data_IF_948404727843
#
_entry.id   IF_948404727843
#
_cell.length_a   1.000
_cell.length_b   1.000
_cell.length_c   1.000
_cell.angle_alpha   90.00
_cell.angle_beta   90.00
_cell.angle_gamma   90.00
#
_symmetry.space_group_name_H-M   'P 1'
#
loop_
_entity.id
_entity.type
_entity.pdbx_description
1 polymer ?
#
# COMPACT_ATOMS: atom_id res chain seq x y z
N UNK A 1 21.13 -33.11 -11.46
CA UNK A 1 20.67 -32.49 -9.96
C UNK A 1 19.93 -31.03 -11.07
N UNK A 2 18.72 -31.46 -11.29
CA UNK A 2 17.85 -30.40 -11.72
C UNK A 2 17.23 -29.46 -11.05
N UNK A 3 17.75 -28.08 -10.73
CA UNK A 3 18.06 -26.70 -9.66
C UNK A 3 16.72 -25.95 -10.70
N UNK A 4 15.82 -26.73 -10.61
CA UNK A 4 14.19 -26.21 -10.73
C UNK A 4 14.30 -24.50 -10.12
N UNK A 5 14.23 -23.55 -10.61
CA UNK A 5 14.10 -22.27 -9.59
C UNK A 5 12.95 -21.85 -9.50
N UNK A 6 11.96 -22.35 -8.02
CA UNK A 6 10.90 -22.61 -7.64
C UNK A 6 10.91 -20.79 -7.81
N UNK A 7 9.90 -20.49 -8.67
CA UNK A 7 9.19 -18.71 -8.69
C UNK A 7 7.96 -18.43 -7.63
N UNK A 8 8.53 -17.84 -6.53
CA UNK A 8 7.42 -17.79 -5.71
C UNK A 8 6.78 -16.31 -5.53
N UNK A 9 5.11 -16.58 -6.16
CA UNK A 9 4.62 -15.81 -6.55
C UNK A 9 4.46 -14.06 -5.51
N UNK A 10 4.90 -13.01 -5.46
CA UNK A 10 3.80 -12.18 -4.93
C UNK A 10 3.06 -11.33 -5.17
N UNK A 11 2.43 -11.74 -4.00
CA UNK A 11 0.62 -11.13 -4.10
C UNK A 11 0.62 -9.43 -3.64
N UNK A 12 0.58 -8.18 -4.35
CA UNK A 12 0.17 -7.15 -3.70
C UNK A 12 -1.85 -7.35 -3.39
N UNK A 13 -1.61 -6.60 -2.04
CA UNK A 13 -3.27 -6.20 -1.83
C UNK A 13 -2.95 -4.62 -1.13
N UNK A 14 -4.00 -3.96 -2.11
CA UNK A 14 -4.41 -2.95 -1.29
C UNK A 14 -5.41 -2.85 0.03
N UNK A 15 -5.20 -2.40 0.86
CA UNK A 15 -6.84 -2.91 2.11
C UNK A 15 -7.89 -1.86 1.59
N UNK A 16 -8.96 -2.80 2.12
CA UNK A 16 -10.14 -2.53 1.74
C UNK A 16 -10.71 -1.10 1.90
N UNK A 17 -12.00 -0.68 1.69
CA UNK A 17 -12.82 1.00 2.33
C UNK A 17 -12.49 0.83 3.75
N UNK A 18 -11.86 2.36 3.74
CA UNK A 18 -11.65 2.70 5.13
C UNK A 18 -13.15 4.00 4.98
N UNK A 19 -12.89 4.26 6.44
CA UNK A 19 -14.18 5.15 6.40
C UNK A 19 -13.65 7.25 5.60
N UNK A 20 -12.21 6.91 6.20
CA UNK A 20 -11.99 8.64 5.19
C UNK A 20 -12.00 7.95 3.55
N UNK A 21 -11.96 6.49 3.28
CA UNK A 21 -12.44 6.61 1.92
C UNK A 21 -13.72 6.81 1.16
N UNK A 22 -14.44 6.55 2.53
CA UNK A 22 -15.73 6.47 2.16
C UNK A 22 -16.14 8.46 2.34
N UNK A 23 -15.82 9.08 3.30
CA UNK A 23 -15.55 10.32 3.77
C UNK A 23 -15.27 10.93 2.50
N UNK A 24 -14.69 10.31 1.42
CA UNK A 24 -13.79 11.67 -0.03
C UNK A 24 -12.46 11.89 0.69
N UNK A 25 -12.05 11.85 2.06
CA UNK A 25 -10.65 12.73 2.47
C UNK A 25 -9.42 11.84 1.99
N UNK A 26 -8.44 12.63 2.46
CA UNK A 26 -6.96 12.41 2.20
C UNK A 26 -6.49 12.04 3.28
N UNK A 27 -6.04 10.44 3.58
CA UNK A 27 -5.89 9.56 4.79
C UNK A 27 -4.15 9.73 4.86
N UNK A 28 -3.64 9.10 4.14
CA UNK A 28 -2.00 8.74 4.49
C UNK A 28 -1.79 8.15 6.03
N UNK A 29 -1.15 8.49 6.65
CA UNK A 29 -0.78 8.34 8.17
C UNK A 29 -1.74 8.23 9.26
N UNK A 30 -3.10 8.83 8.73
CA UNK A 30 -4.19 9.25 9.84
C UNK A 30 -4.63 7.42 10.09
N UNK A 31 -4.69 7.01 11.39
CA UNK A 31 -4.67 5.63 11.48
C UNK A 31 -6.31 5.76 11.65
N UNK A 32 -7.11 4.92 10.01
CA UNK A 32 -8.76 5.27 10.29
C UNK A 32 -8.86 3.62 9.75
N UNK A 33 -9.93 3.14 10.37
CA UNK A 33 -10.42 1.66 10.56
C UNK A 33 -11.30 1.04 9.17
N UNK A 34 -11.59 0.08 8.77
CA UNK A 34 -12.12 -0.43 7.69
C UNK A 34 -13.85 0.05 8.32
N UNK A 35 -14.44 0.45 6.81
CA UNK A 35 -16.51 0.09 6.82
C UNK A 35 -16.39 -1.23 6.72
N UNK A 36 -17.76 -1.42 7.38
CA UNK A 36 -18.82 -2.43 7.12
C UNK A 36 -18.47 -3.51 5.85
N UNK A 37 -18.73 -2.57 4.82
CA UNK A 37 -18.23 -2.42 3.36
C UNK A 37 -16.60 -3.70 3.27
N UNK A 38 -16.30 -2.24 3.90
CA UNK A 38 -14.38 -2.79 3.40
C UNK A 38 -14.31 -4.11 4.37
N UNK A 39 -14.60 -4.23 5.41
CA UNK A 39 -14.47 -5.73 6.00
C UNK A 39 -15.22 -6.89 5.13
N UNK A 40 -16.51 -6.37 4.45
CA UNK A 40 -16.92 -7.33 3.16
C UNK A 40 -15.66 -7.55 2.13
N UNK A 41 -15.59 -6.69 1.49
CA UNK A 41 -14.68 -6.82 0.68
C UNK A 41 -13.25 -7.34 0.70
N UNK A 42 -12.93 -7.42 2.01
CA UNK A 42 -11.56 -7.85 2.89
C UNK A 42 -12.04 -9.57 2.61
N UNK A 43 -13.16 -9.98 3.32
CA UNK A 43 -13.17 -11.04 3.29
C UNK A 43 -13.58 -11.66 1.57
N UNK A 44 -14.03 -10.88 0.98
CA UNK A 44 -13.92 -11.66 -0.59
C UNK A 44 -12.86 -11.98 -1.43
N UNK A 45 -11.95 -11.02 -1.52
CA UNK A 45 -10.68 -10.92 -1.64
C UNK A 45 -10.20 -12.40 -1.20
N UNK A 46 -10.19 -12.89 0.46
CA UNK A 46 -9.49 -13.86 0.80
C UNK A 46 -10.45 -14.93 0.30
N UNK A 47 -11.58 -15.22 0.10
CA UNK A 47 -12.15 -15.83 -0.35
C UNK A 47 -11.87 -16.48 -1.90
N UNK A 48 -11.59 -15.15 -2.86
CA UNK A 48 -11.06 -15.55 -3.98
C UNK A 48 -9.81 -16.11 -3.97
N UNK A 49 -8.84 -15.25 -2.88
CA UNK A 49 -7.25 -16.42 -3.22
C UNK A 49 -7.58 -17.87 -2.57
N UNK A 50 -8.50 -18.13 -2.03
CA UNK A 50 -8.41 -19.74 -1.82
C UNK A 50 -8.91 -20.06 -2.95
N UNK A 51 -10.15 -19.88 -3.23
CA UNK A 51 -10.47 -20.49 -4.54
C UNK A 51 -10.02 -20.54 -5.60
N UNK A 52 -8.59 -19.73 -5.80
CA UNK A 52 -7.49 -19.88 -7.04
C UNK A 52 -6.15 -20.51 -6.12
N UNK A 53 -6.54 -21.22 -5.22
CA UNK A 53 -5.08 -21.73 -4.54
C UNK A 53 -4.22 -21.02 -3.89
N UNK A 54 -4.27 -19.99 -3.57
CA UNK A 54 -3.31 -19.20 -3.49
C UNK A 54 -3.15 -19.64 -1.59
N UNK A 55 -1.77 -19.94 -1.75
CA UNK A 55 -1.07 -19.96 0.08
C UNK A 55 0.21 -19.13 -0.09
N UNK A 56 0.15 -18.83 0.77
CA UNK A 56 1.47 -17.66 1.45
C UNK A 56 2.42 -18.37 2.46
N UNK A 57 3.60 -18.50 2.44
CA UNK A 57 4.60 -18.33 3.58
C UNK A 57 5.02 -17.44 4.10
N UNK A 58 4.65 -16.02 4.35
CA UNK A 58 5.03 -15.03 4.93
C UNK A 58 4.21 -13.67 4.43
N UNK A 59 3.51 -13.42 5.11
CA UNK A 59 3.11 -11.55 4.84
C UNK A 59 3.36 -10.20 5.63
N UNK A 60 3.77 -9.12 5.11
CA UNK A 60 3.85 -7.77 5.15
C UNK A 60 3.00 -7.22 4.74
N UNK A 61 2.71 -6.19 6.29
CA UNK A 61 1.59 -5.48 6.54
C UNK A 61 1.84 -4.00 6.77
N UNK A 62 1.31 -2.52 6.72
CA UNK A 62 1.49 -1.56 7.50
C UNK A 62 1.35 -1.37 8.53
N UNK A 63 1.66 -0.40 9.49
CA UNK A 63 1.11 -0.46 11.37
C UNK A 63 -0.23 -0.13 10.97
N UNK A 64 -0.90 1.04 9.69
CA UNK A 64 -2.03 1.13 10.07
C UNK A 64 -3.52 0.13 10.29
N UNK A 65 -4.51 0.21 10.86
CA UNK A 65 -5.57 -0.45 11.29
C UNK A 65 -6.19 -0.93 9.91
N UNK A 66 -6.48 -0.07 8.95
CA UNK A 66 -6.79 -0.47 7.70
C UNK A 66 -6.68 -1.39 6.83
N UNK A 67 -5.01 -1.78 6.87
CA UNK A 67 -4.44 -2.17 6.28
C UNK A 67 -4.23 -3.40 6.99
N UNK A 68 -4.03 -3.86 8.35
CA UNK A 68 -3.69 -5.39 9.34
C UNK A 68 -4.91 -5.58 9.39
N UNK A 69 -6.07 -5.44 9.36
CA UNK A 69 -7.73 -5.56 9.87
C UNK A 69 -8.17 -6.47 8.39
N UNK A 70 -7.50 -5.47 7.52
CA UNK A 70 -7.59 -5.88 5.74
C UNK A 70 -6.87 -7.23 5.48
N UNK A 71 -5.86 -7.67 5.97
CA UNK A 71 -4.63 -8.75 6.29
C UNK A 71 -5.75 -9.95 7.00
N UNK A 72 -5.55 -9.60 8.30
CA UNK A 72 -6.36 -10.45 9.61
C UNK A 72 -8.01 -10.91 7.92
N UNK A 73 -8.50 -10.76 8.17
CA UNK A 73 -9.91 -11.04 7.09
C UNK A 73 -9.58 -11.90 6.08
N UNK A 74 -8.83 -11.62 5.08
CA UNK A 74 -8.14 -11.98 4.01
C UNK A 74 -7.12 -13.49 4.85
N UNK A 75 -6.22 -13.68 5.67
CA UNK A 75 -5.59 -14.83 6.18
C UNK A 75 -7.00 -15.26 6.77
N UNK A 76 -7.56 -14.81 7.48
CA UNK A 76 -8.62 -16.15 8.25
C UNK A 76 -9.48 -17.17 7.11
N UNK A 77 -9.96 -16.35 5.88
CA UNK A 77 -10.59 -16.74 4.72
C UNK A 77 -9.54 -17.83 4.41
N UNK A 78 -8.56 -17.80 4.06
CA UNK A 78 -7.31 -18.27 3.19
C UNK A 78 -7.02 -19.54 4.68
N UNK A 79 -7.39 -19.78 5.53
CA UNK A 79 -7.32 -20.35 6.89
C UNK A 79 -5.91 -20.77 7.15
N UNK A 80 -5.20 -19.23 7.08
CA UNK A 80 -3.82 -18.98 7.37
C UNK A 80 -3.45 -18.23 8.66
N UNK A 81 -4.47 -18.70 9.49
CA UNK A 81 -4.29 -17.54 10.54
C UNK A 81 -2.80 -17.23 11.41
N UNK A 82 -2.45 -18.38 11.57
CA UNK A 82 -0.63 -18.08 11.90
C UNK A 82 -0.08 -18.00 11.00
N UNK A 83 -0.04 -17.47 10.21
CA UNK A 83 0.98 -17.01 8.93
C UNK A 83 2.25 -15.98 9.72
N UNK A 84 3.04 -16.29 9.44
CA UNK A 84 4.16 -14.93 10.42
C UNK A 84 3.99 -13.50 9.55
N UNK A 85 3.35 -12.93 9.42
CA UNK A 85 3.33 -11.34 9.72
C UNK A 85 3.93 -10.54 9.91
N UNK A 86 4.99 -9.46 9.09
CA UNK A 86 5.73 -8.34 9.36
C UNK A 86 5.06 -7.09 9.03
N UNK A 87 5.05 -6.70 10.44
CA UNK A 87 4.44 -4.79 10.27
C UNK A 87 5.64 -4.04 10.23
N UNK A 88 5.50 -3.50 8.96
CA UNK A 88 6.47 -1.85 9.25
C UNK A 88 6.07 -0.44 8.53
N UNK A 89 6.03 0.58 9.12
CA UNK A 89 5.78 1.93 8.79
C UNK A 89 5.79 2.37 7.53
N UNK A 90 7.38 1.62 6.73
CA UNK A 90 7.41 1.79 5.97
C UNK A 90 6.36 1.18 4.55
N UNK A 91 5.48 0.33 4.93
CA UNK A 91 4.85 -0.01 4.26
C UNK A 91 3.42 1.24 4.15
N UNK A 92 3.14 2.37 5.18
CA UNK A 92 2.28 2.96 5.32
C UNK A 92 2.04 3.69 3.97
N UNK A 93 0.97 4.52 3.65
CA UNK A 93 0.39 4.73 2.87
C UNK A 93 1.24 6.03 2.61
N UNK A 94 2.20 6.86 1.89
CA UNK A 94 2.17 7.96 1.92
C UNK A 94 1.92 9.24 2.73
N UNK A 95 3.02 9.78 3.09
CA UNK A 95 2.54 11.23 4.57
C UNK A 95 1.36 12.21 3.21
N UNK A 96 0.02 12.47 3.39
CA UNK A 96 -0.57 13.51 2.69
C UNK A 96 0.15 14.85 3.00
N UNK A 97 1.12 14.66 4.46
CA UNK A 97 1.54 16.72 4.71
C UNK A 97 0.14 17.29 5.31
N UNK A 98 -0.16 18.54 5.31
CA UNK A 98 -1.03 19.45 5.62
C UNK A 98 -2.46 19.20 4.95
N UNK A 99 -2.49 18.31 4.00
CA UNK A 99 -4.01 18.03 3.30
C UNK A 99 -4.79 16.87 3.79
N UNK A 100 -3.68 16.09 4.76
CA UNK A 100 -4.22 14.90 5.37
C UNK A 100 -5.74 15.52 6.68
N UNK A 101 -6.50 14.28 6.27
CA UNK A 101 -7.97 15.04 6.78
C UNK A 101 -8.97 16.04 5.69
N UNK A 102 -8.11 16.42 5.17
CA UNK A 102 -9.22 18.00 3.88
C UNK A 102 -10.24 16.69 3.05
N UNK A 103 -11.11 17.33 2.71
CA UNK A 103 -12.42 16.38 2.23
C UNK A 103 -11.23 16.98 0.71
N UNK A 104 -11.38 15.87 -0.75
CA UNK A 104 -11.28 15.76 -1.31
C UNK A 104 -11.65 17.28 -2.75
N UNK A 105 -13.17 16.99 -2.80
CA UNK A 105 -14.06 17.45 -3.37
C UNK A 105 -13.91 18.84 -2.75
N UNK A 106 -13.65 18.94 -1.82
CA UNK A 106 -13.84 20.82 -1.57
C UNK A 106 -12.18 20.78 -1.74
N UNK A 107 -11.32 20.18 -1.67
CA UNK A 107 -9.57 21.28 -2.22
C UNK A 107 -10.09 21.50 -3.48
N UNK A 108 -10.25 20.08 -4.31
CA UNK A 108 -10.64 20.39 -5.58
C UNK A 108 -11.21 21.59 -6.08
N UNK A 109 -12.52 22.36 -5.60
CA UNK A 109 -13.06 23.27 -5.52
C UNK A 109 -12.55 24.47 -5.17
N UNK A 110 -11.54 24.60 -4.23
CA UNK A 110 -10.85 25.84 -3.61
C UNK A 110 -9.81 26.07 -4.47
N UNK A 111 -9.47 24.67 -5.12
CA UNK A 111 -7.62 24.93 -5.70
C UNK A 111 -8.08 24.62 -7.78
N UNK A 112 -8.01 23.70 -8.15
CA UNK A 112 -8.54 23.25 -9.57
C UNK A 112 -8.38 21.68 -9.51
N UNK A 113 -8.20 20.97 -10.65
CA UNK A 113 -8.49 19.36 -10.34
C UNK A 113 -7.52 18.83 -10.85
N UNK A 114 -6.56 19.92 -11.64
CA UNK A 114 -5.02 19.54 -12.42
C UNK A 114 -4.06 19.50 -10.79
N UNK A 115 -4.35 20.18 -9.82
CA UNK A 115 -3.86 20.16 -8.47
C UNK A 115 -4.36 19.31 -8.02
N UNK A 116 -5.30 19.32 -7.07
CA UNK A 116 -5.47 17.89 -6.58
C UNK A 116 -5.06 16.21 -7.66
N UNK A 117 -5.46 15.99 -8.86
CA UNK A 117 -4.49 15.62 -9.35
C UNK A 117 -3.09 15.36 -9.57
N UNK A 118 -2.07 16.27 -9.35
CA UNK A 118 -0.78 16.27 -8.91
C UNK A 118 -0.49 16.39 -7.41
N UNK A 119 -1.47 16.62 -6.70
CA UNK A 119 -1.61 16.04 -5.11
C UNK A 119 -1.54 14.76 -4.73
N UNK A 120 -2.32 14.11 -5.69
CA UNK A 120 -2.92 12.55 -5.82
C UNK A 120 -1.92 11.43 -6.92
N UNK A 121 -1.43 12.04 -7.92
CA UNK A 121 -1.05 11.21 -8.61
C UNK A 121 0.50 11.72 -9.32
N UNK A 122 0.92 12.84 -8.92
CA UNK A 122 2.27 13.12 -9.06
C UNK A 122 3.32 12.68 -8.82
N UNK A 123 3.90 11.79 -9.25
CA UNK A 123 5.45 11.60 -8.91
C UNK A 123 6.44 12.25 -7.71
N UNK A 124 6.69 13.44 -8.01
CA UNK A 124 7.80 14.15 -7.27
C UNK A 124 6.99 15.53 -6.57
N UNK A 125 5.17 15.28 -6.35
CA UNK A 125 4.62 16.67 -6.10
C UNK A 125 4.26 16.46 -4.50
N UNK A 126 5.02 17.12 -3.68
CA UNK A 126 4.71 16.98 -2.36
C UNK A 126 3.80 18.05 -1.79
N UNK A 127 2.50 17.54 -0.84
CA UNK A 127 2.03 18.51 0.15
C UNK A 127 2.72 19.06 0.44
N UNK A 128 2.38 20.55 1.42
CA UNK A 128 3.02 21.02 2.39
C UNK A 128 3.12 20.05 3.72
N UNK A 129 4.36 20.37 4.28
CA UNK A 129 4.77 19.49 5.30
C UNK A 129 3.63 19.65 6.47
N UNK A 130 3.32 18.85 7.69
CA UNK A 130 2.95 19.59 8.91
C UNK A 130 4.22 20.10 9.90
N UNK A 131 3.87 21.17 10.32
CA UNK A 131 4.78 21.57 11.54
C UNK A 131 4.70 20.72 13.00
N UNK A 132 5.80 20.77 13.51
CA UNK A 132 6.33 20.12 14.59
C UNK A 132 5.43 19.89 15.49
N UNK A 133 4.77 21.25 15.76
CA UNK A 133 3.45 21.52 16.32
C UNK A 133 2.20 20.96 16.48
N UNK A 134 1.98 20.31 14.56
CA UNK A 134 1.43 20.24 14.65
C UNK A 134 0.06 18.99 15.35
N UNK A 135 -0.93 19.03 15.86
CA UNK A 135 -1.24 17.94 16.84
C UNK A 135 -1.64 16.36 15.93
N UNK A 136 -1.56 16.52 14.76
CA UNK A 136 -1.77 15.27 13.77
C UNK A 136 0.04 14.78 13.90
N UNK A 137 1.03 15.55 13.32
CA UNK A 137 2.64 15.17 13.72
C UNK A 137 2.65 14.71 14.81
N UNK A 138 2.20 15.27 15.56
CA UNK A 138 2.38 15.05 17.65
C UNK A 138 1.80 13.43 17.38
N UNK A 139 1.11 12.92 17.04
CA UNK A 139 -0.20 12.14 17.15
C UNK A 139 0.83 10.99 16.27
N UNK A 140 1.02 11.20 15.26
CA UNK A 140 2.15 10.25 14.49
C UNK A 140 3.62 9.99 15.06
N UNK A 141 4.00 11.24 15.56
CA UNK A 141 5.57 10.49 16.08
C UNK A 141 4.82 9.90 17.67
N UNK A 142 3.60 9.86 18.41
CA UNK A 142 3.34 9.08 19.63
C UNK A 142 3.06 7.55 19.36
N UNK A 143 2.48 7.73 17.68
CA UNK A 143 2.55 6.11 17.38
C UNK A 143 3.24 5.45 17.12
N UNK A 144 4.79 5.91 17.07
CA UNK A 144 5.72 4.99 15.97
C UNK A 144 7.11 5.68 17.42
N UNK A 145 6.67 5.05 18.64
CA UNK A 145 7.89 5.72 20.05
C UNK A 145 9.71 4.99 19.59
N UNK A 146 9.45 4.17 18.79
CA UNK A 146 10.87 3.75 18.56
C UNK A 146 11.39 4.33 17.35
N UNK A 147 10.87 4.91 16.52
CA UNK A 147 10.95 5.27 15.06
C UNK A 147 11.60 6.58 15.70
N UNK A 148 13.34 6.82 15.14
CA UNK A 148 14.11 7.56 14.93
C UNK A 148 12.82 9.32 14.46
N UNK A 149 12.83 9.95 15.15
CA UNK A 149 12.47 11.53 14.93
C UNK A 149 12.90 11.95 13.53
N UNK A 150 13.77 11.93 13.17
CA UNK A 150 14.34 12.29 11.94
C UNK A 150 14.28 11.38 10.65
N UNK A 151 13.30 10.37 11.42
CA UNK A 151 12.67 9.27 10.13
C UNK A 151 11.54 9.83 9.66
N UNK A 152 10.62 10.44 10.72
CA UNK A 152 9.50 10.55 10.99
C UNK A 152 9.00 11.45 9.71
N UNK A 153 8.38 11.32 8.49
CA UNK A 153 8.21 12.25 7.68
C UNK A 153 6.78 13.25 8.24
N UNK A 154 7.31 14.42 7.72
CA UNK A 154 5.90 15.43 7.42
C UNK A 154 4.97 15.39 6.51
N UNK A 155 5.40 15.18 5.39
CA UNK A 155 5.32 15.29 4.14
C UNK A 155 5.96 14.13 2.87
N UNK A 156 5.06 13.45 2.28
CA UNK A 156 6.15 12.90 0.87
C UNK A 156 5.39 12.64 -0.35
N UNK A 157 6.29 12.49 -1.25
CA UNK A 157 5.78 12.57 -2.54
C UNK A 157 5.90 11.14 -2.66
N UNK A 158 5.40 10.87 -4.06
CA UNK A 158 5.25 9.34 -4.74
C UNK A 158 6.61 8.42 -4.80
N UNK A 159 7.95 9.70 -5.27
CA UNK A 159 9.17 9.21 -4.79
C UNK A 159 9.31 9.24 -3.93
N UNK A 160 9.25 9.26 -2.52
CA UNK A 160 10.07 9.05 -1.50
C UNK A 160 9.21 7.93 -0.42
N UNK A 161 8.12 7.00 -1.12
CA UNK A 161 7.79 5.93 -0.98
C UNK A 161 8.55 4.97 -1.09
N UNK A 162 9.17 4.70 -2.17
CA UNK A 162 9.88 4.21 -2.92
C UNK A 162 10.70 2.89 -1.70
N UNK A 163 11.11 3.07 -0.34
CA UNK A 163 11.02 2.65 0.61
C UNK A 163 10.94 1.10 0.99
N UNK A 164 9.42 0.61 0.58
CA UNK A 164 9.24 -0.74 0.39
C UNK A 164 9.79 -1.52 -0.34
N UNK A 165 10.39 -1.50 -1.99
CA UNK A 165 11.18 -2.46 -2.06
C UNK A 165 12.48 -2.83 -1.01
N UNK A 166 13.15 -1.88 -0.81
CA UNK A 166 14.20 -2.25 0.45
C UNK A 166 14.04 -3.43 1.50
N UNK A 167 12.78 -3.02 2.04
CA UNK A 167 12.18 -3.90 2.72
C UNK A 167 12.45 -5.51 2.17
N UNK A 168 11.79 -5.81 1.21
CA UNK A 168 11.48 -6.90 0.15
C UNK A 168 12.61 -7.28 0.25
N UNK A 169 13.87 -6.73 -0.38
CA UNK A 169 15.20 -7.11 -0.59
C UNK A 169 16.19 -7.92 0.62
N UNK A 170 15.33 -7.48 1.66
CA UNK A 170 16.23 -7.79 3.11
C UNK A 170 15.50 -9.27 3.56
N UNK A 171 14.14 -9.81 2.91
CA UNK A 171 14.38 -11.19 2.96
C UNK A 171 14.56 -11.78 1.54
N UNK A 172 15.35 -12.18 1.30
CA UNK A 172 16.38 -12.95 0.54
C UNK A 172 15.19 -13.87 -0.60
N UNK A 173 14.91 -13.14 -1.61
CA UNK A 173 14.23 -13.72 -2.48
C UNK A 173 15.29 -14.32 -3.24
N UNK A 174 16.34 -15.03 -2.36
CA UNK A 174 17.74 -15.23 -2.42
C UNK A 174 17.74 -15.97 -4.31
N UNK A 175 18.49 -14.62 -4.86
CA UNK A 175 18.32 -14.73 -6.59
C UNK A 175 17.14 -14.40 -7.61
N UNK A 176 15.75 -14.39 -6.85
CA UNK A 176 14.64 -15.10 -7.85
C UNK A 176 13.27 -14.16 -7.61
N UNK A 177 13.31 -13.03 -7.23
CA UNK A 177 12.32 -12.25 -7.37
C UNK A 177 12.66 -11.25 -8.78
N UNK A 178 12.41 -11.68 -9.71
CA UNK A 178 11.82 -10.62 -10.60
C UNK A 178 10.80 -9.63 -10.70
N UNK A 179 10.88 -8.36 -10.35
CA UNK A 179 9.89 -7.25 -10.46
C UNK A 179 9.45 -7.51 -11.16
N UNK A 180 8.18 -7.66 -11.95
CA UNK A 180 7.56 -7.68 -13.17
C UNK A 180 6.27 -6.33 -12.69
N UNK A 181 6.40 -4.85 -13.22
CA UNK A 181 5.74 -4.02 -13.37
C UNK A 181 4.48 -4.27 -13.64
N UNK A 182 3.58 -3.56 -13.62
CA UNK A 182 2.12 -4.15 -15.14
C UNK A 182 2.51 -2.96 -16.67
N UNK A 183 3.87 -2.44 -16.18
CA UNK A 183 4.53 -1.93 -17.63
C UNK A 183 4.91 -3.23 -18.34
N UNK A 184 5.75 -3.93 -17.77
CA UNK A 184 6.33 -5.56 -18.50
C UNK A 184 4.99 -6.39 -18.96
N UNK A 185 3.70 -6.01 -18.19
CA UNK A 185 2.85 -6.60 -18.91
C UNK A 185 1.98 -6.73 -20.23
N UNK A 186 2.11 -5.33 -20.00
CA UNK A 186 1.40 -4.25 -21.39
C UNK A 186 2.61 -4.89 -22.27
N UNK A 187 4.14 -4.72 -22.35
CA UNK A 187 4.53 -5.03 -23.59
C UNK A 187 4.68 -6.28 -24.24
N UNK A 188 4.62 -7.76 -23.46
CA UNK A 188 4.33 -9.00 -24.17
C UNK A 188 3.59 -9.40 -24.66
N UNK A 189 2.27 -8.51 -24.64
CA UNK A 189 0.85 -8.87 -25.07
C UNK A 189 1.03 -8.38 -26.69
N UNK A 190 1.70 -6.77 -26.86
CA UNK A 190 2.09 -6.89 -28.29
C UNK A 190 3.26 -7.22 -28.76
N UNK A 191 3.79 -7.93 -28.51
CA UNK A 191 4.97 -8.87 -28.60
C UNK A 191 4.41 -9.97 -29.65
N UNK A 192 3.81 -10.45 -28.87
CA UNK A 192 3.11 -12.09 -29.20
C UNK A 192 1.79 -12.31 -30.27
N UNK A 193 1.60 -10.73 -30.23
CA UNK A 193 0.15 -10.54 -31.84
C UNK A 193 1.05 -9.67 -32.80
N UNK A 194 2.18 -9.88 -32.90
CA UNK A 194 2.86 -9.98 -34.11
C UNK A 194 3.94 -10.86 -34.86
N UNK A 195 3.38 -12.18 -34.61
CA UNK A 195 4.21 -12.92 -35.04
C UNK A 195 3.32 -14.12 -35.70
N UNK A 196 1.90 -14.01 -36.04
CA UNK A 196 1.29 -14.81 -36.35
C UNK A 196 0.17 -14.19 -38.17
N UNK A 197 1.21 -13.30 -38.64
CA UNK A 197 0.56 -13.14 -40.08
C UNK A 197 2.51 -13.04 -41.05
N UNK A 198 2.26 -14.33 -41.64
CA UNK A 198 2.84 -14.47 -42.82
C UNK A 198 2.42 -15.56 -43.14
#
# INVERSE_FOLDING_TARGET
>A
MDTRVTIKPLMMLRHAQSLWNLENRFTGWADVGLTEAGRSEARRAGMLLRAHGYRFDRAFTSQLERATETLEFVLRQLGQDNLPVEHSWRLNERHYGSLEGLDKAAFAAAHDEDKLHRMRRGYRDRPAPLTPDDPRYLRHRDAYPDLDPALLPATESLADTRAPAALLERYDCAGHCAWRTRADRLTREHTAGASQIS
#
